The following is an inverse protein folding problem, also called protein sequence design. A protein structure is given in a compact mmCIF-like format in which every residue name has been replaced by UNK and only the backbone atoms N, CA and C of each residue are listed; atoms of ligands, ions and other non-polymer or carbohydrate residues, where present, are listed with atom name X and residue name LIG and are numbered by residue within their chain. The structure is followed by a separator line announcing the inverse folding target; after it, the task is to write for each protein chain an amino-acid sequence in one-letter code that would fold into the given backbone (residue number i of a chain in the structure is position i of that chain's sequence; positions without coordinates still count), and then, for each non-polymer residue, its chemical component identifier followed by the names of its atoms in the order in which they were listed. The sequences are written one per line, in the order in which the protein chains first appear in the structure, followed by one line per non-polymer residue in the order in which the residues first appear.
data_IF_274349118059
#
_entry.id   IF_274349118059
#
_cell.length_a   1.000
_cell.length_b   1.000
_cell.length_c   1.000
_cell.angle_alpha   90.00
_cell.angle_beta   90.00
_cell.angle_gamma   90.00
#
_symmetry.space_group_name_H-M   'P 1'
#
loop_
_entity.id
_entity.type
_entity.pdbx_description
1 polymer ?
#
# COMPACT_ATOMS: atom_id res chain seq x y z
N UNK A 1 35.24 11.85 6.46
CA UNK A 1 34.81 10.79 5.79
C UNK A 1 34.10 10.66 4.58
N UNK A 2 35.19 10.34 3.53
CA UNK A 2 34.94 10.58 2.32
C UNK A 2 33.93 9.32 1.89
N UNK A 3 32.53 9.16 1.77
CA UNK A 3 32.00 7.93 1.58
C UNK A 3 32.12 7.61 0.07
N UNK A 4 32.38 6.48 -0.21
CA UNK A 4 33.00 5.70 -1.53
C UNK A 4 31.88 5.93 -2.04
N UNK A 5 32.12 6.45 -3.21
CA UNK A 5 30.94 6.29 -4.80
C UNK A 5 30.26 4.83 -4.52
N UNK A 6 30.22 3.98 -4.13
CA UNK A 6 29.81 2.80 -3.83
C UNK A 6 28.58 3.03 -2.57
N UNK A 7 28.85 3.34 -1.95
CA UNK A 7 28.39 3.26 -0.41
C UNK A 7 27.26 4.68 -0.49
N UNK A 8 27.52 5.66 -1.29
CA UNK A 8 26.57 6.35 -1.76
C UNK A 8 25.18 6.17 -2.73
N UNK A 9 26.18 5.32 -3.56
CA UNK A 9 25.03 4.12 -4.34
C UNK A 9 24.16 3.54 -3.65
N UNK A 10 25.02 2.65 -2.63
CA UNK A 10 23.65 1.64 -1.55
C UNK A 10 22.95 2.14 -1.02
N UNK A 11 23.65 3.27 -0.37
CA UNK A 11 22.06 4.08 0.19
C UNK A 11 21.03 4.88 -0.13
N UNK A 12 21.37 5.30 -1.67
CA UNK A 12 20.07 5.51 -2.64
C UNK A 12 19.50 3.94 -2.94
N UNK A 13 20.14 2.95 -3.47
CA UNK A 13 19.45 1.94 -3.54
C UNK A 13 18.23 1.09 -2.18
N UNK A 14 18.96 1.10 -1.38
CA UNK A 14 18.58 0.91 0.20
C UNK A 14 17.00 1.69 0.60
N UNK A 15 17.45 3.63 0.32
CA UNK A 15 16.17 4.23 0.37
C UNK A 15 15.00 3.90 -0.36
N UNK A 16 15.70 3.60 -1.61
CA UNK A 16 14.53 3.45 -2.91
C UNK A 16 13.70 1.90 -2.70
N UNK A 17 14.51 1.27 -2.15
CA UNK A 17 13.57 -0.41 -1.64
C UNK A 17 13.10 -0.53 -0.67
N UNK A 18 13.16 0.52 0.26
CA UNK A 18 12.55 0.41 1.73
C UNK A 18 11.22 1.34 0.98
N UNK A 19 11.31 2.58 0.74
CA UNK A 19 9.96 3.04 0.07
C UNK A 19 9.24 2.40 -0.43
N UNK A 20 9.71 1.58 -1.77
CA UNK A 20 8.96 0.85 -2.31
C UNK A 20 8.38 0.51 -1.54
N UNK A 21 9.22 -0.85 -0.38
CA UNK A 21 8.28 -1.87 0.64
C UNK A 21 7.55 -1.31 1.69
N UNK A 22 7.56 0.01 2.28
CA UNK A 22 6.69 0.33 2.67
C UNK A 22 5.46 1.03 1.87
N UNK A 23 5.27 1.07 0.85
CA UNK A 23 4.26 1.58 -0.06
C UNK A 23 3.86 0.67 -0.43
N UNK A 24 4.17 -1.18 -0.72
CA UNK A 24 3.93 -2.21 -0.97
C UNK A 24 2.70 -2.69 0.38
N UNK A 25 3.49 -2.24 1.74
CA UNK A 25 2.72 -3.05 3.01
C UNK A 25 1.71 -2.33 3.20
N UNK A 26 1.50 -0.85 2.56
CA UNK A 26 0.42 0.24 2.99
C UNK A 26 -0.45 -0.28 1.92
N UNK A 27 -0.36 -0.82 1.12
CA UNK A 27 -1.66 -1.36 -0.42
C UNK A 27 -1.99 -2.70 0.79
N UNK A 28 -1.18 -3.64 0.96
CA UNK A 28 -1.45 -4.91 1.81
C UNK A 28 -2.33 -4.55 2.59
N UNK A 29 -1.93 -3.73 4.02
CA UNK A 29 -3.00 -3.20 4.61
C UNK A 29 -4.47 -2.94 3.95
N UNK A 30 -4.27 -2.32 2.89
CA UNK A 30 -5.58 -1.32 2.37
C UNK A 30 -6.52 -2.54 1.66
N UNK A 31 -5.58 -3.65 1.10
CA UNK A 31 -6.31 -5.15 0.67
C UNK A 31 -6.95 -6.05 1.85
N UNK A 32 -6.52 -5.94 2.52
CA UNK A 32 -6.81 -6.62 3.71
C UNK A 32 -7.77 -6.09 5.09
N UNK A 33 -8.79 -5.49 4.67
CA UNK A 33 -9.15 -4.99 6.15
C UNK A 33 -9.14 -5.74 7.33
N UNK A 34 -8.75 -6.19 8.25
CA UNK A 34 -8.71 -6.32 9.77
C UNK A 34 -9.94 -7.11 10.14
N UNK A 35 -10.92 -6.78 9.80
CA UNK A 35 -12.43 -6.30 9.87
C UNK A 35 -12.78 -7.78 9.98
N UNK A 36 -12.69 -8.39 11.01
CA UNK A 36 -12.99 -9.96 11.16
C UNK A 36 -15.07 -9.97 11.42
N UNK A 37 -15.35 -9.55 10.43
CA UNK A 37 -16.96 -9.06 9.70
C UNK A 37 -17.07 -10.33 8.48
N UNK A 38 -16.67 -11.50 9.10
CA UNK A 38 -16.77 -12.82 8.54
C UNK A 38 -17.90 -13.98 8.61
N UNK A 39 -19.11 -13.16 9.13
CA UNK A 39 -20.48 -14.22 9.50
C UNK A 39 -21.26 -14.27 8.20
N UNK A 40 -21.09 -13.53 7.43
CA UNK A 40 -21.55 -13.92 5.84
C UNK A 40 -21.09 -14.80 4.87
N UNK A 41 -19.92 -15.68 5.35
CA UNK A 41 -20.29 -16.45 4.42
C UNK A 41 -19.90 -18.09 5.39
N UNK A 42 -21.09 -18.49 6.23
CA UNK A 42 -21.59 -19.18 6.90
C UNK A 42 -23.00 -19.29 6.29
N UNK A 43 -24.01 -18.57 5.40
CA UNK A 43 -25.25 -19.01 5.37
C UNK A 43 -25.30 -19.14 3.70
N UNK A 44 -25.41 -20.30 3.40
CA UNK A 44 -25.71 -21.50 2.68
C UNK A 44 -26.58 -21.00 1.46
N UNK A 45 -27.17 -19.66 1.56
CA UNK A 45 -28.25 -19.70 0.31
C UNK A 45 -27.92 -18.04 0.07
N UNK A 46 -27.23 -18.55 -1.54
CA UNK A 46 -27.27 -16.94 -2.21
C UNK A 46 -28.58 -16.33 -2.36
N UNK A 47 -29.07 -15.40 -1.88
CA UNK A 47 -29.77 -14.93 -2.01
C UNK A 47 -29.57 -13.10 -2.40
N UNK A 48 -30.21 -12.54 -3.13
CA UNK A 48 -30.12 -11.52 -3.82
C UNK A 48 -29.06 -10.18 -2.75
N UNK A 49 -29.53 -10.25 -2.08
CA UNK A 49 -28.81 -9.32 -0.53
C UNK A 49 -27.64 -9.89 -0.31
N UNK A 50 -26.91 -11.66 -0.90
CA UNK A 50 -25.38 -11.58 -0.92
C UNK A 50 -24.79 -10.84 -1.45
N UNK A 51 -25.19 -10.78 -2.87
CA UNK A 51 -24.73 -10.46 -3.94
C UNK A 51 -24.71 -8.90 -3.82
N UNK A 52 -25.58 -7.64 -3.01
CA UNK A 52 -25.33 -6.79 -2.73
C UNK A 52 -24.44 -6.41 -2.06
N UNK A 53 -24.14 -7.09 -1.10
CA UNK A 53 -23.30 -6.79 0.12
C UNK A 53 -21.80 -7.47 -0.30
N UNK A 54 -22.09 -8.29 -1.26
CA UNK A 54 -20.17 -8.60 -1.94
C UNK A 54 -20.17 -7.32 -2.95
N UNK A 55 -20.60 -7.04 -3.57
CA UNK A 55 -20.92 -5.97 -4.40
C UNK A 55 -20.54 -4.47 -3.83
N UNK A 56 -20.98 -4.15 -2.29
CA UNK A 56 -21.08 -3.11 -1.10
C UNK A 56 -19.51 -3.22 -0.92
N UNK A 57 -19.09 -4.27 -0.24
CA UNK A 57 -17.69 -5.16 0.21
C UNK A 57 -16.38 -4.78 -0.75
N UNK A 58 -17.02 -5.42 -2.14
CA UNK A 58 -15.59 -4.73 -2.75
C UNK A 58 -15.73 -3.21 -3.42
N UNK A 59 -16.53 -2.66 -3.57
CA UNK A 59 -16.86 -1.15 -4.26
C UNK A 59 -16.02 -0.68 -2.36
N UNK A 60 -16.21 -1.14 -1.24
CA UNK A 60 -15.57 -0.08 -0.06
C UNK A 60 -14.16 -0.63 -0.05
N UNK A 61 -13.61 -2.00 -0.26
CA UNK A 61 -12.38 -2.30 -0.33
C UNK A 61 -11.44 -1.47 -1.41
N UNK A 62 -12.09 -1.21 -2.48
CA UNK A 62 -11.78 -0.50 -3.69
C UNK A 62 -11.11 0.98 -3.41
N UNK A 63 -12.02 1.67 -2.93
CA UNK A 63 -12.16 2.98 -2.52
C UNK A 63 -11.30 3.28 -1.46
N UNK A 64 -11.06 2.17 -0.50
CA UNK A 64 -10.09 2.47 0.60
C UNK A 64 -8.44 2.21 -0.03
N UNK A 65 -8.12 1.23 -1.02
CA UNK A 65 -7.04 1.20 -1.99
C UNK A 65 -6.71 2.22 -2.37
N UNK A 66 -8.00 2.88 -3.26
CA UNK A 66 -7.89 4.45 -4.07
C UNK A 66 -7.29 5.50 -3.37
N UNK A 67 -7.56 5.72 -1.82
CA UNK A 67 -7.13 6.95 -1.70
C UNK A 67 -6.17 6.40 -0.70
N UNK A 68 -5.87 4.90 -0.34
CA UNK A 68 -4.78 4.83 0.33
C UNK A 68 -3.73 5.10 -0.78
N UNK A 69 -3.73 4.77 -1.91
CA UNK A 69 -2.76 4.33 -3.24
C UNK A 69 -2.40 5.98 -3.57
N UNK A 70 -3.65 7.24 -3.66
CA UNK A 70 -3.62 8.72 -3.86
C UNK A 70 -2.93 9.50 -2.85
N UNK A 71 -2.86 8.98 -1.45
CA UNK A 71 -2.00 9.36 -0.49
C UNK A 71 -0.16 8.77 -0.48
N UNK A 72 -0.34 7.64 -0.64
CA UNK A 72 0.84 6.78 -1.03
C UNK A 72 1.71 7.15 -2.05
N UNK A 73 0.90 7.50 -3.05
CA UNK A 73 2.06 7.54 -4.16
C UNK A 73 2.83 9.14 -4.09
N UNK A 74 2.19 10.29 -3.52
CA UNK A 74 3.37 12.01 -2.81
C UNK A 74 3.60 11.72 -2.20
N UNK A 75 3.57 10.94 -1.61
CA UNK A 75 4.32 10.36 0.16
C UNK A 75 5.87 9.82 -0.29
N UNK A 76 5.18 8.25 -1.05
CA UNK A 76 6.60 7.92 -1.95
C UNK A 76 7.50 8.63 -2.61
N UNK A 77 6.88 9.40 -3.96
CA UNK A 77 7.69 9.76 -4.62
C UNK A 77 8.50 11.55 -3.91
N UNK A 78 7.62 12.15 -3.16
CA UNK A 78 9.01 13.11 -2.57
C UNK A 78 10.09 12.43 -1.32
N UNK A 79 9.74 11.11 -0.68
CA UNK A 79 10.78 10.34 -0.40
C UNK A 79 11.87 10.16 -1.31
N UNK A 80 11.28 9.46 -2.61
CA UNK A 80 12.68 9.44 -3.45
C UNK A 80 13.12 10.51 -4.07
N UNK A 81 12.87 11.91 -4.09
CA UNK A 81 13.01 13.03 -4.25
C UNK A 81 14.04 13.66 -3.19
N UNK A 82 13.77 12.74 -2.07
CA UNK A 82 14.63 13.57 -0.86
C UNK A 82 16.09 12.98 -0.61
N UNK A 83 16.09 11.53 -1.03
CA UNK A 83 17.43 10.78 -1.36
C UNK A 83 17.49 10.65 -2.55
N UNK A 84 17.28 11.04 -3.32
CA UNK A 84 18.47 11.80 -4.81
C UNK A 84 18.90 13.11 -4.06
N UNK A 85 18.47 14.38 -3.73
CA UNK A 85 18.69 15.66 -3.34
C UNK A 85 19.74 15.12 -2.08
N UNK A 86 19.67 14.58 -1.08
CA UNK A 86 20.01 14.29 -0.28
C UNK A 86 21.61 13.41 -0.44
N UNK A 87 21.63 12.20 -1.69
CA UNK A 87 22.82 11.63 -1.48
C UNK A 87 23.52 12.40 -3.19
N UNK A 88 23.69 13.75 -3.13
CA UNK A 88 24.11 14.43 -4.54
C UNK A 88 25.35 14.19 -4.43
#
# INVERSE_FOLDING_TARGET
MMLTSECKTFMRWVGITLVTFAYYLWIFLAIFPLDDKSPMLQEKVVTIEYHEAVIENIYKATDNVLEVALIGFPVCMTLILIIFKKVR
#
